data_IF_268878528773
#
_entry.id   IF_268878528773
#
_cell.length_a   1.000
_cell.length_b   1.000
_cell.length_c   1.000
_cell.angle_alpha   90.00
_cell.angle_beta   90.00
_cell.angle_gamma   90.00
#
_symmetry.space_group_name_H-M   'P 1'
#
loop_
_entity.id
_entity.type
_entity.pdbx_description
1 polymer ?
#
# COMPACT_ATOMS: atom_id res chain seq x y z
N UNK A 1 -0.79 -8.11 -4.24
CA UNK A 1 0.56 -8.03 -4.80
C UNK A 1 1.46 -6.80 -4.38
N UNK A 2 0.86 -5.91 -5.16
CA UNK A 2 2.43 -4.79 -4.63
C UNK A 2 2.38 -4.31 -3.20
N UNK A 3 1.18 -4.45 -1.97
CA UNK A 3 0.99 -4.24 -0.93
C UNK A 3 1.91 -5.03 -0.49
N UNK A 4 2.09 -6.40 -0.92
CA UNK A 4 2.93 -7.59 0.21
C UNK A 4 4.42 -7.12 -0.47
N UNK A 5 4.34 -6.90 -1.80
CA UNK A 5 5.55 -6.28 -2.03
C UNK A 5 6.28 -5.49 -1.21
N UNK A 6 5.82 -4.42 -0.68
CA UNK A 6 6.01 -3.22 -0.36
C UNK A 6 6.45 -3.46 1.29
N UNK A 7 5.60 -4.38 1.74
CA UNK A 7 5.58 -5.24 2.71
C UNK A 7 6.71 -5.82 2.95
N UNK A 8 7.46 -6.37 1.91
CA UNK A 8 8.67 -7.61 1.54
C UNK A 8 10.04 -6.76 1.96
N UNK A 9 10.13 -5.40 1.71
CA UNK A 9 10.88 -4.65 2.03
C UNK A 9 10.83 -3.47 2.98
N UNK A 10 9.72 -3.94 4.10
CA UNK A 10 10.18 -3.29 4.97
C UNK A 10 9.50 -1.97 5.28
N UNK A 11 8.63 -1.83 4.57
CA UNK A 11 7.56 -0.53 4.57
C UNK A 11 8.96 0.39 4.16
N UNK A 12 9.59 0.54 3.60
CA UNK A 12 10.58 1.57 3.05
C UNK A 12 10.66 1.74 1.55
N UNK A 13 10.70 0.81 0.57
CA UNK A 13 11.02 1.19 -0.48
C UNK A 13 10.13 2.19 -1.38
N UNK A 14 11.57 2.63 -1.98
CA UNK A 14 10.62 4.35 -2.68
C UNK A 14 10.28 3.90 -3.99
N UNK A 15 10.71 3.08 -5.04
CA UNK A 15 9.71 2.32 -5.69
C UNK A 15 8.50 1.59 -5.50
N UNK A 16 8.58 0.86 -4.95
CA UNK A 16 7.18 -0.24 -4.43
C UNK A 16 6.04 0.88 -3.98
N UNK A 17 6.15 1.81 -3.23
CA UNK A 17 5.39 2.80 -2.94
C UNK A 17 4.80 3.20 -4.25
N UNK A 18 5.21 3.58 -5.12
CA UNK A 18 5.08 4.04 -6.62
C UNK A 18 4.26 2.97 -7.25
N UNK A 19 4.78 1.99 -6.89
CA UNK A 19 3.77 0.16 -7.36
C UNK A 19 2.20 0.16 -6.70
N UNK A 20 2.10 0.99 -4.93
CA UNK A 20 1.08 1.00 -4.23
C UNK A 20 0.30 1.70 -4.73
N UNK A 21 0.84 3.30 -4.87
CA UNK A 21 0.23 4.44 -5.35
C UNK A 21 -0.42 4.60 -7.00
N UNK A 22 0.39 3.47 -7.55
CA UNK A 22 0.22 3.40 -9.10
C UNK A 22 -1.21 2.22 -9.28
N UNK A 23 -1.09 1.08 -8.75
CA UNK A 23 -2.11 0.64 -8.47
C UNK A 23 -3.73 1.18 -8.41
N UNK A 24 -3.69 2.20 -7.04
CA UNK A 24 -4.84 3.32 -7.23
C UNK A 24 -5.33 3.54 -8.19
N UNK A 25 -4.11 4.80 -8.79
CA UNK A 25 -4.12 4.96 -9.91
C UNK A 25 -4.84 4.42 -10.98
N UNK A 26 -4.33 3.20 -11.55
CA UNK A 26 -4.82 2.49 -12.27
C UNK A 26 -5.95 1.43 -12.05
N UNK A 27 -5.99 1.52 -11.37
CA UNK A 27 -8.15 1.12 -10.36
C UNK A 27 -9.04 2.58 -10.97
N UNK A 28 -8.48 3.82 -10.19
CA UNK A 28 -9.45 4.42 -10.97
C UNK A 28 -9.35 5.28 -12.34
N UNK A 29 -8.36 4.82 -12.96
CA UNK A 29 -8.38 5.24 -14.46
C UNK A 29 -9.13 4.01 -15.13
N UNK A 30 -8.94 2.66 -15.00
CA UNK A 30 -10.01 1.65 -15.33
C UNK A 30 -11.48 2.00 -15.20
N UNK A 31 -11.65 2.67 -14.34
CA UNK A 31 -13.28 3.08 -14.15
C UNK A 31 -13.32 3.55 -15.39
N UNK A 32 -13.22 4.62 -15.42
CA UNK A 32 -13.35 5.67 -16.95
C UNK A 32 -12.85 5.46 -17.68
N UNK A 33 -12.37 4.37 -18.21
CA UNK A 33 -11.77 3.78 -19.80
C UNK A 33 -12.75 3.16 -20.32
N UNK A 34 -13.94 3.41 -20.92
CA UNK A 34 -14.63 2.46 -21.80
C UNK A 34 -14.30 1.52 -22.58
N UNK A 35 -12.75 1.93 -23.24
CA UNK A 35 -12.35 1.10 -24.65
C UNK A 35 -11.82 0.31 -23.62
N UNK A 36 -11.74 -1.44 -24.05
CA UNK A 36 -11.04 -2.13 -23.62
C UNK A 36 -10.05 -2.24 -24.08
N UNK A 37 -9.89 -2.01 -25.81
CA UNK A 37 -8.23 -2.19 -26.73
C UNK A 37 -7.31 -1.11 -25.55
N UNK A 38 -7.43 0.02 -24.98
CA UNK A 38 -6.88 0.87 -23.66
C UNK A 38 -6.61 0.20 -22.84
N UNK A 39 -7.56 -0.33 -21.92
CA UNK A 39 -7.79 -0.87 -20.53
C UNK A 39 -6.72 -2.43 -20.83
N UNK A 40 -6.65 -2.91 -21.14
CA UNK A 40 -5.85 -4.32 -21.63
C UNK A 40 -4.41 -4.04 -21.45
N UNK A 41 -4.08 -3.21 -22.45
CA UNK A 41 -2.44 -2.78 -22.40
C UNK A 41 -2.04 -2.11 -21.29
N UNK A 42 -2.82 -0.97 -20.68
CA UNK A 42 -2.87 -0.56 -19.51
C UNK A 42 -2.41 -1.57 -18.33
N UNK A 43 -3.16 -2.32 -18.17
CA UNK A 43 -2.64 -3.18 -17.24
C UNK A 43 -1.56 -4.20 -17.72
N UNK A 44 -1.25 -4.60 -18.32
CA UNK A 44 -0.34 -5.20 -19.21
C UNK A 44 1.02 -4.36 -18.70
N UNK A 45 0.92 -3.38 -18.72
CA UNK A 45 2.20 -2.06 -18.87
C UNK A 45 2.21 -2.15 -17.46
N UNK A 46 1.46 -2.03 -16.51
CA UNK A 46 1.39 -1.87 -14.75
C UNK A 46 2.32 -3.13 -14.06
N UNK A 47 1.67 -4.62 -14.95
CA UNK A 47 2.22 -5.64 -14.37
C UNK A 47 3.40 -5.59 -14.51
N UNK A 48 3.80 -5.31 -15.92
CA UNK A 48 5.26 -5.23 -16.57
C UNK A 48 6.28 -4.78 -15.39
N UNK A 49 5.70 -3.19 -15.07
CA UNK A 49 6.55 -2.67 -14.18
C UNK A 49 6.86 -3.31 -12.75
N UNK A 50 5.44 -4.22 -11.79
CA UNK A 50 5.81 -4.73 -10.41
C UNK A 50 6.58 -5.45 -11.27
N UNK A 51 6.85 -6.49 -12.64
CA UNK A 51 7.75 -8.01 -12.55
C UNK A 51 9.18 -7.04 -12.54
N UNK A 52 9.44 -6.00 -13.05
CA UNK A 52 10.50 -5.20 -13.27
C UNK A 52 11.23 -4.99 -12.19
N UNK A 53 10.31 -4.15 -11.32
CA UNK A 53 10.87 -3.92 -10.05
C UNK A 53 10.93 -5.22 -8.83
N UNK A 54 10.64 -5.97 -9.31
CA UNK A 54 10.80 -7.11 -8.13
C UNK A 54 11.76 -7.53 -8.10
N UNK A 55 11.90 -7.64 -10.10
CA UNK A 55 13.55 -8.33 -10.35
C UNK A 55 14.49 -7.57 -9.92
N UNK A 56 14.55 -6.08 -9.98
CA UNK A 56 15.36 -5.40 -9.40
C UNK A 56 15.36 -5.08 -8.15
N UNK A 57 14.99 -5.19 -7.18
CA UNK A 57 15.12 -5.41 -5.95
C UNK A 57 15.72 -6.72 -5.23
N UNK A 58 16.17 -7.72 -5.87
CA UNK A 58 16.60 -9.10 -5.83
C UNK A 58 15.37 -10.20 -5.53
N UNK A 59 14.37 -10.11 -6.14
CA UNK A 59 13.38 -10.87 -5.79
C UNK A 59 13.08 -11.53 -4.52
N UNK A 60 12.71 -10.10 -3.31
CA UNK A 60 12.11 -10.40 -2.16
C UNK A 60 11.32 -11.72 -1.84
N UNK A 61 11.49 -12.52 -0.92
CA UNK A 61 10.49 -13.45 -0.42
C UNK A 61 9.47 -12.92 0.31
N UNK A 62 7.92 -13.05 -0.19
CA UNK A 62 6.92 -12.90 0.11
C UNK A 62 6.70 -13.85 1.27
N UNK A 63 6.25 -12.99 2.05
CA UNK A 63 5.72 -13.10 3.62
C UNK A 63 4.72 -14.11 3.19
N UNK A 64 4.64 -16.07 3.81
CA UNK A 64 4.00 -16.62 3.51
C UNK A 64 3.03 -16.98 4.12
N UNK A 65 2.54 -15.83 5.37
CA UNK A 65 1.23 -15.93 5.24
C UNK A 65 1.45 -14.05 5.50
N UNK A 66 0.24 -13.47 5.24
CA UNK A 66 0.13 -11.76 5.59
C UNK A 66 0.31 -11.76 7.20
N UNK A 67 0.59 -10.47 7.24
CA UNK A 67 0.59 -10.07 8.78
C UNK A 67 -0.70 -10.28 9.09
N UNK A 68 -0.64 -10.92 10.49
CA UNK A 68 -1.95 -10.91 11.20
C UNK A 68 -1.69 -10.41 12.38
N UNK A 69 -2.99 -9.30 12.84
CA UNK A 69 -2.88 -9.00 14.43
C UNK A 69 -4.16 -9.55 15.17
N UNK A 70 -3.65 -9.98 16.15
CA UNK A 70 -4.11 -11.04 17.11
C UNK A 70 -6.00 -10.42 17.46
N UNK A 71 -5.65 -8.93 17.43
CA UNK A 71 -6.89 -8.50 17.90
C UNK A 71 -6.59 -6.57 16.76
N UNK A 72 -7.77 -6.50 16.29
CA UNK A 72 -7.70 -5.23 15.44
C UNK A 72 -8.10 -3.69 15.99
N UNK A 73 -8.30 -3.92 17.47
CA UNK A 73 -8.68 -3.30 18.32
C UNK A 73 -7.60 -2.88 19.05
N UNK A 74 -6.36 -3.45 19.09
CA UNK A 74 -4.87 -2.70 19.69
C UNK A 74 -4.20 -2.15 18.10
N UNK A 75 -4.68 -1.79 17.19
CA UNK A 75 -4.15 -0.80 16.25
C UNK A 75 -4.57 0.40 16.85
N UNK A 76 -3.60 1.29 16.57
CA UNK A 76 -3.58 2.79 16.61
C UNK A 76 -4.84 3.16 15.62
N UNK A 77 -5.88 3.99 16.42
CA UNK A 77 -7.10 4.76 14.93
C UNK A 77 -6.25 5.77 14.02
N UNK A 78 -7.39 5.64 13.18
CA UNK A 78 -6.48 6.59 11.98
C UNK A 78 -6.49 7.76 12.60
N UNK A 79 -7.20 8.29 13.37
CA UNK A 79 -6.78 10.15 13.89
C UNK A 79 -5.11 10.12 14.91
N UNK A 80 -5.08 9.07 15.44
CA UNK A 80 -3.78 8.98 16.28
C UNK A 80 -2.66 8.96 14.48
N UNK A 81 -2.94 7.89 14.12
CA UNK A 81 -1.87 7.82 13.10
C UNK A 81 -1.60 9.02 12.33
N UNK A 82 -2.63 9.68 12.16
CA UNK A 82 -2.52 11.05 10.92
C UNK A 82 -2.21 11.92 12.17
N UNK A 83 -2.17 11.97 12.97
CA UNK A 83 -1.43 13.12 14.27
C UNK A 83 0.15 12.99 14.60
N UNK A 84 0.65 11.46 14.23
CA UNK A 84 1.74 11.31 14.86
C UNK A 84 2.64 11.31 13.20
N UNK A 85 1.73 10.61 12.25
CA UNK A 85 2.72 11.71 10.80
C UNK A 85 2.92 13.16 10.20
N UNK A 86 1.95 13.87 11.11
CA UNK A 86 1.78 15.29 10.73
C UNK A 86 2.97 15.91 10.56
N UNK A 87 4.01 15.67 11.71
CA UNK A 87 5.60 16.57 11.69
C UNK A 87 6.49 15.90 10.55
N UNK A 88 5.90 15.10 10.06
CA UNK A 88 6.40 14.29 8.94
C UNK A 88 6.83 15.35 7.50
N UNK A 89 7.56 15.48 6.62
CA UNK A 89 7.87 16.86 5.99
C UNK A 89 7.46 16.32 4.09
N UNK A 90 7.99 14.84 4.23
CA UNK A 90 7.95 13.74 2.73
C UNK A 90 6.08 14.07 2.49
N UNK A 91 6.24 14.17 1.20
CA UNK A 91 5.29 14.29 0.48
C UNK A 91 4.28 12.63 0.05
N UNK A 92 5.38 11.72 -0.08
CA UNK A 92 5.06 10.18 -0.38
C UNK A 92 4.75 9.79 0.60
N UNK A 93 5.38 9.76 2.09
CA UNK A 93 4.70 9.44 3.06
C UNK A 93 2.96 10.27 3.39
N UNK A 94 2.83 10.99 3.33
CA UNK A 94 1.67 11.76 3.30
C UNK A 94 0.60 10.86 2.53
N UNK A 95 0.96 10.94 0.86
CA UNK A 95 -0.01 10.28 0.17
C UNK A 95 0.08 8.83 0.70
N UNK A 96 1.22 7.97 0.81
CA UNK A 96 1.01 6.69 1.05
C UNK A 96 -0.33 6.49 2.35
N UNK A 97 0.14 7.63 3.41
CA UNK A 97 -0.74 7.36 4.94
C UNK A 97 -2.20 7.53 4.30
N UNK A 98 -3.01 8.85 3.55
CA UNK A 98 -3.85 8.85 3.71
C UNK A 98 -4.59 7.76 2.40
N UNK A 99 -3.71 7.47 1.52
CA UNK A 99 -4.16 6.12 0.53
C UNK A 99 -4.70 4.78 1.43
N UNK A 100 -3.58 4.62 2.77
CA UNK A 100 -4.03 3.36 3.12
C UNK A 100 -5.28 3.69 4.34
N UNK A 101 -5.30 4.69 4.88
CA UNK A 101 -6.79 4.97 5.34
C UNK A 101 -7.99 5.15 4.45
N UNK A 102 -7.69 5.44 3.24
CA UNK A 102 -9.09 5.71 2.31
C UNK A 102 -9.38 4.18 1.56
N UNK A 103 -8.35 3.32 1.51
CA UNK A 103 -8.28 2.10 0.76
C UNK A 103 -9.05 1.22 2.06
N UNK A 104 -8.45 1.18 3.37
CA UNK A 104 -8.95 0.39 4.09
C UNK A 104 -10.32 1.01 4.67
N UNK A 105 -10.98 2.18 4.64
CA UNK A 105 -12.28 2.35 5.20
C UNK A 105 -13.40 2.02 3.58
N UNK A 106 -12.73 1.97 3.09
CA UNK A 106 -13.86 1.42 1.69
C UNK A 106 -13.85 0.17 1.64
N UNK A 107 -12.90 -0.72 2.18
CA UNK A 107 -12.75 -1.84 2.08
C UNK A 107 -13.71 -2.45 3.54
N UNK A 108 -13.52 -1.82 4.54
CA UNK A 108 -15.05 -1.89 5.04
C UNK A 108 -16.51 -2.26 4.98
N UNK A 109 -16.60 -1.29 4.21
CA UNK A 109 -18.04 -1.20 3.53
C UNK A 109 -18.44 -2.53 2.66
N UNK A 110 -17.53 -3.20 2.15
CA UNK A 110 -17.58 -4.35 1.60
C UNK A 110 -18.39 -5.56 2.13
N UNK A 111 -18.30 -5.89 3.75
CA UNK A 111 -18.40 -6.68 3.99
C UNK A 111 -18.40 -8.23 3.83
N UNK A 112 -17.24 -8.48 3.38
CA UNK A 112 -16.50 -9.85 3.45
C UNK A 112 -15.33 -10.39 3.60
N UNK A 113 -14.88 -11.11 4.00
CA UNK A 113 -13.99 -12.11 4.43
C UNK A 113 -12.42 -11.37 3.40
N UNK A 114 -12.55 -11.45 2.25
CA UNK A 114 -11.39 -10.88 1.67
C UNK A 114 -10.93 -9.58 1.46
N UNK A 115 -12.24 -8.69 1.87
CA UNK A 115 -12.11 -7.25 2.18
C UNK A 115 -11.51 -6.86 3.45
N UNK A 116 -12.10 -7.42 4.17
CA UNK A 116 -11.45 -7.44 5.73
C UNK A 116 -10.35 -7.86 5.91
N UNK A 117 -9.66 -8.62 5.11
CA UNK A 117 -7.89 -8.98 5.44
C UNK A 117 -7.43 -7.94 4.80
N UNK A 118 -7.82 -7.67 3.46
CA UNK A 118 -7.71 -6.34 2.88
C UNK A 118 -6.98 -4.97 3.45
N UNK A 119 -8.14 -4.65 4.16
CA UNK A 119 -8.48 -3.37 4.60
C UNK A 119 -7.44 -3.48 6.13
N UNK A 120 -7.32 -4.42 6.66
CA UNK A 120 -6.61 -5.02 7.35
C UNK A 120 -4.74 -4.39 7.01
N UNK A 121 -4.50 -5.37 6.23
CA UNK A 121 -3.56 -5.14 5.37
C UNK A 121 -3.19 -3.67 5.06
N UNK A 122 -3.74 -2.77 4.45
CA UNK A 122 -3.83 -1.24 4.80
C UNK A 122 -3.74 -0.65 6.07
N UNK A 123 -4.74 -0.81 7.06
CA UNK A 123 -3.93 -0.53 8.54
C UNK A 123 -2.87 -0.73 9.07
N UNK A 124 -2.59 -1.63 8.50
CA UNK A 124 -1.00 -2.26 9.15
C UNK A 124 0.01 -1.46 8.68
N UNK A 125 -0.14 -1.81 6.96
CA UNK A 125 0.99 -0.30 6.17
C UNK A 125 1.15 1.08 6.84
N UNK A 126 -0.17 1.15 7.01
CA UNK A 126 -0.53 2.64 7.48
C UNK A 126 0.52 2.72 9.43
N UNK A 127 0.33 1.86 10.06
CA UNK A 127 1.14 1.68 11.37
C UNK A 127 2.44 1.38 11.16
N UNK A 128 2.66 0.80 10.38
CA UNK A 128 4.55 0.24 9.79
C UNK A 128 5.38 1.94 9.41
N UNK A 129 4.55 2.38 8.10
CA UNK A 129 5.15 3.56 7.84
C UNK A 129 5.22 5.04 9.16
N UNK A 130 4.35 5.17 9.51
CA UNK A 130 4.24 6.04 11.16
C UNK A 130 5.58 5.55 11.34
N UNK A 131 5.24 3.96 12.02
CA UNK A 131 7.06 3.87 13.06
C UNK A 131 7.79 4.17 12.18
N UNK A 132 7.97 3.76 11.62
CA UNK A 132 9.41 3.62 10.13
C UNK A 132 10.09 5.10 10.64
N UNK A 133 8.93 6.42 10.10
CA UNK A 133 9.48 7.78 10.02
C UNK A 133 9.67 8.34 11.32
N UNK A 134 8.72 7.98 12.33
CA UNK A 134 8.63 8.72 13.64
C UNK A 134 10.19 7.94 14.86
N UNK A 135 10.55 7.06 13.86
CA UNK A 135 11.95 6.41 14.40
C UNK A 135 13.15 6.75 13.69
N UNK A 136 12.45 7.99 12.59
CA UNK A 136 13.93 8.86 12.06
C UNK A 136 14.24 7.88 10.77
N UNK A 137 13.42 7.14 10.33
CA UNK A 137 14.05 6.48 8.82
C UNK A 137 13.25 7.14 7.83
N UNK A 138 13.93 7.04 6.86
CA UNK A 138 13.73 7.36 5.34
C UNK A 138 13.22 6.18 4.54
N UNK A 139 12.71 6.77 2.93
CA UNK A 139 12.40 5.79 1.96
C UNK A 139 14.22 4.90 1.71
N UNK A 140 14.20 4.16 1.42
CA UNK A 140 15.06 3.35 0.61
C UNK A 140 15.21 3.71 -1.20
N UNK A 141 16.12 3.59 -1.19
CA UNK A 141 16.11 4.09 -2.74
C UNK A 141 16.93 2.54 -3.94
#
# INVERSE_FOLDING_TARGET
VVLRLFAATGYQGFYELHLVTGCRALRKISKSLDDPALRRPMVLYFWRAVMYTYAAIGNPAFPSTMPTVDNRDTLPDWEELLREGMPVTDTHFHKLLWLCKDEALLLDQERDTKSDQLSLLYHITGVRIVANFTAGNDWVH
#
